data_IF_546563045190
#
_entry.id   IF_546563045190
#
_cell.length_a   1.000
_cell.length_b   1.000
_cell.length_c   1.000
_cell.angle_alpha   90.00
_cell.angle_beta   90.00
_cell.angle_gamma   90.00
#
_symmetry.space_group_name_H-M   'P 1'
#
loop_
_entity.id
_entity.type
_entity.pdbx_description
1 polymer ?
#
# COMPACT_ATOMS: atom_id res chain seq x y z
N UNK A 1 28.13 -11.15 -15.69
CA UNK A 1 29.34 -10.76 -15.37
C UNK A 1 29.59 -9.08 -15.55
N UNK A 2 29.39 -9.05 -16.87
CA UNK A 2 30.21 -7.62 -17.27
C UNK A 2 30.07 -6.61 -16.59
N UNK A 3 28.75 -6.55 -15.76
CA UNK A 3 27.95 -5.31 -15.05
C UNK A 3 28.57 -4.94 -14.31
N UNK A 4 28.54 -5.97 -13.35
CA UNK A 4 29.70 -6.08 -12.14
C UNK A 4 31.00 -4.93 -12.38
N UNK A 5 31.62 -5.65 -13.13
CA UNK A 5 33.50 -4.92 -13.36
C UNK A 5 33.16 -3.40 -13.90
N UNK A 6 32.13 -2.68 -14.41
CA UNK A 6 31.71 -1.58 -14.88
C UNK A 6 31.38 -0.88 -13.90
N UNK A 7 30.59 -1.03 -12.38
CA UNK A 7 30.12 -0.42 -11.68
C UNK A 7 31.20 -0.10 -10.60
N UNK A 8 32.22 -1.22 -10.48
CA UNK A 8 33.57 -1.45 -10.14
C UNK A 8 34.42 -0.71 -10.69
N UNK A 9 34.95 -0.56 -11.29
CA UNK A 9 35.41 0.46 -12.27
C UNK A 9 35.50 1.91 -12.07
N UNK A 10 33.97 2.09 -12.21
CA UNK A 10 33.37 3.59 -12.30
C UNK A 10 33.36 3.74 -10.73
N UNK A 11 33.08 3.06 -9.47
CA UNK A 11 33.51 3.56 -8.71
C UNK A 11 35.38 3.43 -8.18
N UNK A 12 35.73 2.45 -8.24
CA UNK A 12 37.42 2.67 -8.41
C UNK A 12 37.78 4.35 -8.84
N UNK A 13 37.36 4.75 -9.71
CA UNK A 13 37.51 6.16 -10.55
C UNK A 13 37.40 7.27 -9.67
N UNK A 14 36.05 6.93 -9.41
CA UNK A 14 35.72 8.09 -8.26
C UNK A 14 35.97 8.65 -7.13
N UNK A 15 36.81 7.18 -6.54
CA UNK A 15 37.59 6.94 -5.42
C UNK A 15 38.78 8.01 -5.38
N UNK A 16 39.37 7.70 -6.72
CA UNK A 16 41.09 8.17 -7.09
C UNK A 16 40.61 10.03 -7.34
N UNK A 17 39.28 10.34 -8.03
CA UNK A 17 39.27 12.05 -8.13
C UNK A 17 39.51 12.15 -6.52
N UNK A 18 38.27 11.66 -5.94
CA UNK A 18 38.28 11.84 -4.68
C UNK A 18 39.42 12.38 -3.77
N UNK A 19 40.53 11.21 -3.65
CA UNK A 19 41.45 11.60 -3.14
C UNK A 19 42.72 11.90 -3.69
N UNK A 20 42.62 12.27 -5.31
CA UNK A 20 43.49 13.41 -5.70
C UNK A 20 43.32 14.91 -5.52
N UNK A 21 42.30 15.15 -5.91
CA UNK A 21 41.87 16.45 -4.53
C UNK A 21 41.85 16.90 -3.49
N UNK A 22 41.56 16.06 -2.76
CA UNK A 22 41.90 16.06 -1.17
C UNK A 22 43.82 16.54 -0.94
N UNK A 23 44.80 15.57 -1.72
CA UNK A 23 46.04 15.36 -1.65
C UNK A 23 46.37 16.23 -1.74
N UNK A 24 46.24 16.70 -3.40
CA UNK A 24 46.86 18.59 -4.03
C UNK A 24 46.34 19.66 -2.78
N UNK A 25 45.92 19.62 -1.76
CA UNK A 25 45.85 20.65 -0.77
C UNK A 25 45.30 22.24 -1.73
N UNK A 26 44.47 22.22 -2.42
CA UNK A 26 43.53 22.88 -3.43
C UNK A 26 42.58 23.37 -2.34
N UNK A 27 42.81 24.40 -1.09
CA UNK A 27 41.27 25.05 -0.83
C UNK A 27 41.15 26.24 -2.33
N UNK A 28 39.99 25.06 -2.78
CA UNK A 28 39.47 25.70 -3.84
C UNK A 28 38.28 26.92 -3.12
N UNK A 29 38.39 27.74 -3.87
CA UNK A 29 37.16 29.02 -3.49
C UNK A 29 35.54 28.30 -2.87
N UNK A 30 34.87 29.10 -2.67
CA UNK A 30 33.33 28.41 -2.18
C UNK A 30 32.79 28.25 -3.41
N UNK A 31 33.03 29.61 -4.40
CA UNK A 31 32.51 29.03 -5.81
C UNK A 31 32.57 28.05 -6.89
N UNK A 32 33.88 27.19 -6.53
CA UNK A 32 34.27 25.89 -7.26
C UNK A 32 34.05 24.94 -6.17
N UNK A 33 33.40 24.51 -4.57
CA UNK A 33 32.67 24.17 -4.53
C UNK A 33 31.28 24.32 -4.99
N UNK A 34 30.88 25.19 -5.10
CA UNK A 34 29.73 25.22 -5.95
C UNK A 34 29.48 24.16 -7.52
N UNK A 35 30.35 24.94 -8.21
CA UNK A 35 30.59 24.00 -9.17
C UNK A 35 30.82 22.60 -8.98
N UNK A 36 31.21 21.77 -8.67
CA UNK A 36 31.34 20.85 -8.03
C UNK A 36 30.73 19.97 -7.99
N UNK A 37 29.57 20.64 -6.83
CA UNK A 37 28.59 19.74 -6.19
C UNK A 37 27.23 19.83 -7.23
N UNK A 38 27.23 21.16 -7.94
CA UNK A 38 26.15 21.35 -9.12
C UNK A 38 26.87 19.58 -10.40
N UNK A 39 28.01 19.46 -10.98
CA UNK A 39 28.08 18.89 -11.68
C UNK A 39 27.76 17.45 -11.04
N UNK A 40 28.19 17.14 -9.51
CA UNK A 40 27.80 15.60 -9.16
C UNK A 40 26.52 15.80 -8.90
N UNK A 41 25.69 16.64 -8.80
CA UNK A 41 24.30 16.49 -8.65
C UNK A 41 23.47 16.00 -10.09
N UNK A 42 24.03 16.77 -11.21
CA UNK A 42 24.10 16.76 -12.63
C UNK A 42 24.02 14.87 -12.91
N UNK A 43 25.39 14.65 -12.56
CA UNK A 43 25.30 13.59 -12.99
C UNK A 43 24.92 12.37 -12.12
N UNK A 44 24.73 12.56 -11.18
CA UNK A 44 24.04 12.04 -10.20
C UNK A 44 22.44 11.33 -10.70
N UNK A 45 20.93 12.67 -11.39
CA UNK A 45 20.42 12.98 -11.55
C UNK A 45 20.41 12.24 -13.22
N UNK A 46 21.45 12.42 -13.96
CA UNK A 46 21.74 11.17 -15.23
C UNK A 46 21.78 10.14 -15.25
N UNK A 47 22.53 9.34 -13.75
CA UNK A 47 22.58 8.01 -13.41
C UNK A 47 21.06 7.54 -13.04
N UNK A 48 20.36 8.84 -12.29
CA UNK A 48 18.95 7.92 -11.70
C UNK A 48 17.98 7.84 -13.07
N UNK A 49 18.32 9.12 -13.87
CA UNK A 49 17.30 8.90 -14.97
C UNK A 49 17.20 7.73 -15.95
N UNK A 50 18.65 6.87 -16.43
CA UNK A 50 18.76 5.94 -17.19
C UNK A 50 18.64 4.53 -16.86
N UNK A 51 18.73 4.33 -14.92
CA UNK A 51 17.95 3.26 -14.56
C UNK A 51 16.64 3.49 -14.35
N UNK A 52 15.94 4.33 -14.39
CA UNK A 52 14.43 4.22 -14.55
C UNK A 52 13.84 4.09 -15.83
N UNK A 53 14.55 4.54 -17.08
CA UNK A 53 14.02 4.03 -17.98
C UNK A 53 14.35 2.62 -18.70
N UNK A 54 15.35 2.26 -17.74
CA UNK A 54 15.91 0.78 -18.61
C UNK A 54 14.79 -0.19 -17.44
N UNK A 55 14.31 0.45 -16.15
CA UNK A 55 13.21 -0.60 -15.38
C UNK A 55 11.85 -0.80 -16.25
N UNK A 56 11.39 1.05 -16.46
CA UNK A 56 10.19 0.73 -17.24
C UNK A 56 9.96 0.07 -18.51
N UNK A 57 11.18 -0.27 -19.36
CA UNK A 57 10.81 -1.02 -20.46
C UNK A 57 10.75 -2.64 -20.35
N UNK A 58 11.66 -3.03 -18.72
CA UNK A 58 11.69 -4.73 -18.39
C UNK A 58 9.83 -5.05 -17.91
N UNK A 59 9.31 -4.19 -17.52
CA UNK A 59 7.97 -3.65 -16.95
C UNK A 59 6.78 -4.11 -17.69
N UNK A 60 7.09 -3.36 -19.28
CA UNK A 60 6.01 -3.24 -19.96
C UNK A 60 6.14 -4.54 -20.81
N UNK A 61 7.33 -5.20 -21.01
CA UNK A 61 7.48 -7.02 -21.71
C UNK A 61 7.33 -7.47 -20.76
N UNK A 62 7.50 -7.47 -19.56
CA UNK A 62 6.51 -8.55 -18.49
C UNK A 62 4.66 -8.56 -18.52
N UNK A 63 4.27 -7.59 -18.31
CA UNK A 63 2.82 -6.97 -18.60
C UNK A 63 2.40 -7.66 -19.98
N UNK A 64 3.05 -7.28 -20.91
CA UNK A 64 2.64 -8.48 -22.60
C UNK A 64 2.38 -10.14 -22.15
N UNK A 65 3.76 -10.71 -21.47
CA UNK A 65 3.65 -11.70 -21.33
C UNK A 65 2.84 -12.61 -20.24
N UNK A 66 1.91 -11.60 -19.85
CA UNK A 66 1.08 -11.95 -18.28
C UNK A 66 -0.42 -12.12 -19.07
N UNK A 67 -0.62 -10.90 -19.61
CA UNK A 67 -1.76 -10.84 -20.68
C UNK A 67 -1.78 -12.19 -21.52
N UNK A 68 -0.97 -12.69 -22.23
CA UNK A 68 -0.71 -13.54 -23.28
C UNK A 68 -0.96 -15.07 -22.43
N UNK A 69 -0.48 -15.19 -21.30
CA UNK A 69 -0.94 -16.43 -20.38
C UNK A 69 -2.46 -16.14 -19.81
N UNK A 70 -3.00 -15.39 -19.71
CA UNK A 70 -4.28 -15.55 -19.19
C UNK A 70 -5.17 -15.74 -20.35
N UNK A 71 -4.67 -15.40 -21.35
CA UNK A 71 -5.78 -15.48 -22.79
C UNK A 71 -5.52 -16.96 -23.11
N UNK A 72 -4.41 -17.57 -22.65
CA UNK A 72 -4.22 -18.98 -22.86
C UNK A 72 -5.09 -19.90 -21.71
N UNK A 73 -5.04 -19.39 -20.26
CA UNK A 73 -5.79 -20.00 -19.13
C UNK A 73 -7.41 -20.09 -19.54
N UNK A 74 -7.65 -18.80 -20.22
CA UNK A 74 -8.98 -18.67 -20.82
C UNK A 74 -9.80 -19.47 -21.77
N UNK A 75 -8.84 -20.80 -22.62
CA UNK A 75 -9.14 -21.18 -23.60
C UNK A 75 -9.27 -22.71 -23.35
N UNK A 76 -9.12 -22.91 -21.68
CA UNK A 76 -8.92 -24.49 -21.44
C UNK A 76 -10.80 -24.22 -21.14
N UNK A 77 -11.03 -25.53 -21.42
CA UNK A 77 -12.64 -25.79 -21.73
C UNK A 77 -13.18 -25.77 -20.07
N UNK A 78 -13.96 -25.54 -19.53
CA UNK A 78 -14.11 -25.90 -17.92
C UNK A 78 -14.49 -27.63 -17.68
N UNK A 79 -13.84 -28.04 -16.24
CA UNK A 79 -14.54 -29.49 -16.37
C UNK A 79 -15.72 -29.27 -16.76
N UNK A 80 -16.39 -30.03 -17.46
CA UNK A 80 -18.12 -30.13 -17.42
C UNK A 80 -18.37 -31.31 -16.41
N UNK A 81 -19.42 -30.50 -15.33
CA UNK A 81 -19.67 -30.88 -13.96
C UNK A 81 -21.13 -32.00 -14.91
N UNK A 82 -20.53 -33.39 -14.86
CA UNK A 82 -21.86 -34.09 -14.36
C UNK A 82 -22.94 -33.73 -13.74
N UNK A 83 -24.10 -33.46 -13.98
CA UNK A 83 -25.27 -33.05 -13.69
C UNK A 83 -26.28 -34.27 -12.88
N UNK A 84 -26.32 -35.33 -13.11
CA UNK A 84 -26.58 -36.98 -13.43
C UNK A 84 -26.25 -37.72 -12.00
N UNK A 85 -25.94 -36.98 -10.67
CA UNK A 85 -25.95 -37.77 -9.58
C UNK A 85 -27.14 -37.78 -9.02
N UNK A 86 -27.30 -38.78 -8.53
CA UNK A 86 -28.67 -39.08 -7.68
C UNK A 86 -29.11 -38.45 -6.63
N UNK A 87 -30.30 -38.25 -6.48
CA UNK A 87 -31.03 -37.36 -5.11
C UNK A 87 -30.69 -37.88 -4.07
N UNK A 88 -29.67 -37.39 -2.74
CA UNK A 88 -30.28 -38.44 -1.51
C UNK A 88 -31.54 -38.39 -1.37
N UNK A 89 -32.11 -40.00 -0.31
CA UNK A 89 -33.28 -40.31 -0.13
C UNK A 89 -33.38 -39.49 1.21
N UNK A 90 -34.51 -38.60 1.64
CA UNK A 90 -35.22 -38.42 2.79
C UNK A 90 -34.99 -38.91 3.82
N UNK A 91 -33.93 -38.71 5.02
CA UNK A 91 -34.04 -39.07 6.32
C UNK A 91 -35.37 -39.38 7.06
N UNK A 92 -35.94 -39.62 8.11
CA UNK A 92 -37.27 -40.12 8.75
C UNK A 92 -36.92 -38.69 9.79
N UNK A 93 -38.89 -38.16 9.61
CA UNK A 93 -38.44 -37.25 10.37
C UNK A 93 -38.63 -37.62 11.92
N UNK A 94 -37.86 -36.50 13.18
CA UNK A 94 -37.69 -36.45 14.29
C UNK A 94 -39.20 -35.91 14.76
N UNK A 95 -40.22 -36.56 15.59
CA UNK A 95 -41.47 -35.48 16.18
C UNK A 95 -40.96 -34.63 17.02
N UNK A 96 -41.67 -33.29 16.51
CA UNK A 96 -41.62 -32.23 17.48
C UNK A 96 -42.41 -32.32 18.84
N UNK A 97 -41.66 -32.17 20.10
CA UNK A 97 -42.22 -32.29 21.37
C UNK A 97 -42.41 -30.96 21.62
N UNK A 98 -43.26 -30.10 21.59
CA UNK A 98 -42.85 -28.92 23.03
C UNK A 98 -44.70 -28.85 23.82
N UNK A 99 -44.45 -29.15 24.74
CA UNK A 99 -45.06 -27.42 25.53
C UNK A 99 -44.39 -27.35 26.44
N UNK A 100 -43.99 -25.47 26.16
CA UNK A 100 -43.79 -24.65 27.66
C UNK A 100 -43.34 -24.73 28.69
N UNK A 101 -42.59 -23.47 28.81
CA UNK A 101 -42.41 -22.94 30.26
C UNK A 101 -42.61 -21.43 30.43
N UNK A 102 -43.67 -20.69 31.52
CA UNK A 102 -43.74 -19.74 32.29
C UNK A 102 -42.72 -18.94 31.87
N UNK A 103 -43.33 -17.63 32.34
CA UNK A 103 -42.66 -16.23 32.10
C UNK A 103 -41.28 -16.21 32.98
N UNK A 104 -40.24 -16.19 33.24
CA UNK A 104 -39.96 -15.69 33.83
C UNK A 104 -39.26 -14.60 33.52
N UNK A 105 -39.03 -13.63 34.63
CA UNK A 105 -38.53 -12.07 34.09
C UNK A 105 -37.19 -12.53 34.45
N UNK A 106 -36.29 -12.47 33.48
CA UNK A 106 -34.85 -12.71 32.79
C UNK A 106 -34.82 -10.99 32.91
N UNK A 107 -33.98 -10.91 33.97
CA UNK A 107 -33.51 -9.59 34.02
C UNK A 107 -32.62 -9.10 32.55
N UNK A 108 -33.15 -7.89 32.02
CA UNK A 108 -32.75 -7.74 30.89
C UNK A 108 -31.06 -7.32 31.11
N UNK A 109 -30.31 -8.64 30.29
CA UNK A 109 -28.82 -8.01 29.61
C UNK A 109 -29.32 -7.33 29.24
N UNK A 110 -28.39 -6.39 29.30
CA UNK A 110 -28.57 -4.99 28.49
C UNK A 110 -28.33 -5.33 27.12
N UNK A 111 -29.18 -5.03 26.37
CA UNK A 111 -29.14 -5.17 24.90
C UNK A 111 -27.73 -4.52 24.37
N UNK A 112 -27.02 -5.50 23.83
CA UNK A 112 -26.08 -4.83 22.81
C UNK A 112 -26.33 -3.81 22.54
N UNK A 113 -25.94 -2.26 23.12
CA UNK A 113 -25.99 -1.34 22.66
C UNK A 113 -25.24 -1.47 20.68
N UNK A 114 -27.11 -1.20 20.04
CA UNK A 114 -26.65 -1.26 18.21
C UNK A 114 -26.42 0.22 18.47
N UNK A 115 -24.88 0.30 18.60
CA UNK A 115 -24.53 1.42 18.40
C UNK A 115 -23.17 1.50 17.36
N UNK A 116 -23.41 1.22 16.34
CA UNK A 116 -22.19 1.28 14.96
C UNK A 116 -20.80 2.13 15.40
N UNK A 117 -19.78 1.33 15.48
CA UNK A 117 -17.89 1.70 15.78
C UNK A 117 -18.18 3.49 14.86
N UNK A 118 -17.73 4.27 14.98
CA UNK A 118 -17.45 5.22 14.10
C UNK A 118 -16.41 4.80 13.49
N UNK A 119 -16.10 5.62 12.13
CA UNK A 119 -15.05 5.60 11.23
C UNK A 119 -13.42 5.25 11.90
N UNK A 120 -13.31 6.36 12.40
CA UNK A 120 -12.06 6.43 13.66
C UNK A 120 -11.94 5.31 14.51
N UNK A 121 -13.23 4.68 15.03
CA UNK A 121 -12.95 3.46 16.07
C UNK A 121 -13.04 2.01 14.87
N UNK A 122 -13.48 2.22 14.10
CA UNK A 122 -13.84 0.83 13.27
C UNK A 122 -12.17 1.03 12.55
N UNK A 123 -11.04 1.99 11.98
CA UNK A 123 -9.65 2.21 12.37
C UNK A 123 -8.96 1.42 13.36
N UNK A 124 -9.25 2.20 14.25
CA UNK A 124 -9.00 1.70 15.28
C UNK A 124 -8.54 0.11 15.95
N UNK A 125 -9.72 -0.58 15.71
CA UNK A 125 -10.48 -2.11 15.56
C UNK A 125 -9.24 -2.27 14.44
N UNK A 126 -9.27 -2.19 13.59
CA UNK A 126 -8.78 -2.60 12.33
C UNK A 126 -7.01 -2.55 12.51
N UNK A 127 -6.64 -1.59 12.99
CA UNK A 127 -5.61 -1.65 13.76
C UNK A 127 -4.94 -2.32 15.10
N UNK A 128 -5.81 -3.68 15.88
CA UNK A 128 -5.34 -4.29 16.89
C UNK A 128 -5.53 -2.87 18.40
N UNK A 129 -5.76 -1.83 18.07
CA UNK A 129 -5.95 -1.20 19.03
C UNK A 129 -7.33 -0.45 19.80
N UNK A 130 -6.89 0.30 20.52
CA UNK A 130 -8.25 0.46 21.77
C UNK A 130 -9.39 1.30 20.80
N UNK A 131 -10.25 0.80 20.90
CA UNK A 131 -11.55 1.44 19.96
C UNK A 131 -11.36 3.22 19.84
N UNK A 132 -10.86 3.52 21.09
CA UNK A 132 -10.92 5.11 21.62
C UNK A 132 -9.35 5.47 21.32
N UNK A 133 -8.39 5.42 21.02
CA UNK A 133 -6.99 5.27 20.89
C UNK A 133 -6.76 6.84 19.83
N UNK A 134 -6.74 8.15 20.61
CA UNK A 134 -6.62 9.49 20.72
C UNK A 134 -5.65 9.54 19.62
N UNK A 135 -4.60 8.85 19.08
CA UNK A 135 -3.76 9.14 18.04
C UNK A 135 -4.73 9.10 16.82
N UNK A 136 -5.13 7.82 16.54
CA UNK A 136 -6.11 7.78 15.33
C UNK A 136 -6.97 8.36 15.24
N UNK A 137 -7.94 8.60 16.29
CA UNK A 137 -8.84 9.68 16.38
C UNK A 137 -8.43 11.01 15.87
N UNK A 138 -7.36 11.36 16.13
CA UNK A 138 -6.92 12.98 15.57
C UNK A 138 -6.16 12.85 14.25
N UNK A 139 -5.67 11.72 13.90
CA UNK A 139 -4.88 11.58 12.15
C UNK A 139 -6.34 11.37 12.03
N UNK A 140 -6.98 10.64 11.62
CA UNK A 140 -8.40 10.07 11.37
C UNK A 140 -9.08 11.44 11.16
N UNK A 141 -9.53 12.54 12.10
CA UNK A 141 -10.41 13.93 11.63
C UNK A 141 -9.21 14.97 11.03
N UNK A 142 -8.03 14.84 10.98
CA UNK A 142 -6.69 15.60 10.41
C UNK A 142 -6.91 15.26 8.97
N UNK A 143 -7.20 13.91 8.55
CA UNK A 143 -7.36 13.52 7.18
C UNK A 143 -8.52 13.79 6.68
N UNK A 144 -9.69 13.71 7.39
CA UNK A 144 -11.00 13.80 6.94
C UNK A 144 -11.16 15.22 6.38
N UNK A 145 -10.82 16.21 7.50
CA UNK A 145 -10.42 17.77 7.22
C UNK A 145 -10.13 18.10 5.93
N UNK A 146 -8.69 17.37 5.41
CA UNK A 146 -8.32 17.24 4.24
C UNK A 146 -8.91 16.75 3.10
N UNK A 147 -9.93 15.62 2.98
CA UNK A 147 -10.36 15.19 2.04
C UNK A 147 -11.73 15.11 2.51
N UNK A 148 -12.75 16.29 2.57
CA UNK A 148 -14.25 16.23 2.69
C UNK A 148 -15.07 15.35 1.75
N UNK A 149 -16.27 14.95 2.17
CA UNK A 149 -17.53 14.27 1.07
C UNK A 149 -16.51 12.96 0.30
N UNK A 150 -15.55 12.52 0.89
CA UNK A 150 -14.77 11.84 -0.24
C UNK A 150 -15.71 10.42 -0.29
N UNK A 151 -15.92 9.77 -1.29
CA UNK A 151 -16.32 8.44 -1.48
C UNK A 151 -15.89 7.02 -2.42
N UNK A 152 -14.90 6.26 -1.98
CA UNK A 152 -15.35 5.72 -0.15
C UNK A 152 -14.63 6.64 0.24
N UNK A 153 -15.21 6.13 1.37
CA UNK A 153 -14.90 7.12 3.12
C UNK A 153 -13.22 6.88 3.53
N UNK A 154 -13.00 8.19 3.54
CA UNK A 154 -11.23 8.24 4.64
C UNK A 154 -10.76 7.09 4.97
N UNK A 155 -11.74 6.13 5.98
CA UNK A 155 -11.27 5.12 6.51
C UNK A 155 -11.19 4.21 5.61
N UNK A 156 -12.12 3.27 4.86
CA UNK A 156 -12.07 2.97 3.78
C UNK A 156 -11.02 3.19 2.48
N UNK A 157 -10.93 4.10 2.74
CA UNK A 157 -9.29 4.28 1.50
C UNK A 157 -8.02 3.98 2.25
N UNK A 158 -8.01 4.02 3.44
CA UNK A 158 -6.74 3.84 4.89
C UNK A 158 -6.70 2.51 4.44
N UNK A 159 -7.93 1.94 5.03
CA UNK A 159 -7.83 0.16 5.28
C UNK A 159 -7.18 -0.43 3.69
N UNK A 160 -8.07 0.24 2.58
CA UNK A 160 -7.56 -0.38 1.21
C UNK A 160 -6.12 -0.51 0.78
N UNK A 161 -6.07 0.92 1.15
CA UNK A 161 -4.56 1.28 0.61
C UNK A 161 -3.27 0.43 1.47
N UNK A 162 -3.65 -0.01 2.73
CA UNK A 162 -2.82 -1.01 3.26
C UNK A 162 -2.98 -2.26 3.43
N UNK A 163 -4.37 -2.94 2.77
CA UNK A 163 -4.55 -3.96 2.11
C UNK A 163 -3.84 -4.14 0.74
N UNK A 164 -3.14 -2.84 -0.29
CA UNK A 164 -3.33 -2.92 -1.89
C UNK A 164 -1.43 -3.13 -0.61
N UNK A 165 -0.39 -2.69 -0.52
CA UNK A 165 0.64 -2.54 0.00
C UNK A 165 0.49 -3.95 0.64
N UNK A 166 -0.21 -4.51 1.57
CA UNK A 166 0.51 -5.81 2.15
C UNK A 166 0.26 -6.60 0.60
N UNK A 167 -0.94 -7.14 -0.09
CA UNK A 167 -1.31 -7.89 -0.89
C UNK A 167 -0.10 -7.83 -2.31
N UNK A 168 0.33 -6.95 -2.77
CA UNK A 168 1.06 -6.33 -3.53
C UNK A 168 3.19 -6.31 -3.48
N UNK A 169 2.94 -6.12 -2.13
CA UNK A 169 4.72 -5.92 -1.76
C UNK A 169 4.94 -7.06 -0.41
N UNK A 170 3.56 -7.87 -0.28
CA UNK A 170 4.11 -8.59 0.93
C UNK A 170 4.50 -7.91 2.46
N UNK A 171 4.65 -6.19 2.33
CA UNK A 171 4.67 -5.70 3.80
C UNK A 171 3.74 -5.12 4.48
N UNK A 172 3.32 -6.12 5.65
CA UNK A 172 2.08 -5.43 6.54
C UNK A 172 2.79 -4.21 7.49
N UNK A 173 2.15 -3.50 6.73
CA UNK A 173 2.45 -1.61 7.14
C UNK A 173 1.27 -1.42 8.25
N UNK A 174 1.50 -0.63 9.70
CA UNK A 174 1.24 -0.44 10.75
C UNK A 174 0.40 1.07 9.92
N UNK A 175 -1.24 0.61 10.69
CA UNK A 175 -2.37 1.43 10.39
C UNK A 175 -2.39 2.69 10.61
N UNK A 176 -1.36 3.64 11.35
CA UNK A 176 -1.66 4.79 11.72
C UNK A 176 0.02 5.42 10.49
N UNK A 177 1.09 4.73 10.83
CA UNK A 177 1.86 4.87 9.43
C UNK A 177 1.01 5.14 8.24
N UNK A 178 0.19 4.35 7.81
CA UNK A 178 -0.70 4.55 6.71
C UNK A 178 -1.25 6.10 6.78
N UNK A 179 -1.84 6.05 7.53
CA UNK A 179 -2.79 7.07 8.23
C UNK A 179 -1.54 8.25 7.88
N UNK A 180 -0.49 8.90 8.57
CA UNK A 180 0.64 9.39 8.61
C UNK A 180 1.26 10.16 6.85
N UNK A 181 1.53 8.88 5.98
CA UNK A 181 1.82 8.98 5.01
C UNK A 181 0.79 9.56 4.13
N UNK A 182 -0.88 9.13 4.25
CA UNK A 182 -1.85 9.66 3.61
C UNK A 182 -2.00 11.00 3.64
N UNK A 183 -1.86 11.66 5.08
CA UNK A 183 -2.31 12.96 5.04
C UNK A 183 -0.48 13.92 4.37
N UNK A 184 0.37 13.28 4.71
CA UNK A 184 1.60 13.61 4.23
C UNK A 184 1.42 13.65 2.22
N UNK A 185 1.09 12.83 1.63
CA UNK A 185 0.97 12.81 0.90
C UNK A 185 -0.23 14.12 0.02
N UNK A 186 -1.17 14.07 0.87
CA UNK A 186 -2.71 15.29 0.65
C UNK A 186 -2.21 16.73 0.98
N UNK A 187 -1.34 16.48 1.84
CA UNK A 187 -0.79 18.09 2.37
C UNK A 187 0.23 18.40 1.11
N UNK A 188 1.02 17.02 0.60
CA UNK A 188 1.64 17.56 -1.07
C UNK A 188 1.47 17.91 -2.02
N UNK A 189 -0.44 17.32 -2.24
CA UNK A 189 -0.74 16.89 -3.23
C UNK A 189 -1.28 18.37 -4.12
N UNK A 190 -0.48 18.26 -5.30
CA UNK A 190 -1.21 19.36 -6.68
C UNK A 190 -2.61 19.98 -6.35
N UNK A 191 -2.93 21.36 -6.19
CA UNK A 191 -4.42 21.83 -5.89
C UNK A 191 -5.33 21.43 -7.09
N UNK A 192 -6.07 20.73 -6.19
CA UNK A 192 -7.77 19.67 -6.84
C UNK A 192 -7.50 18.64 -7.09
N UNK A 193 -6.53 17.85 -6.40
CA UNK A 193 -6.38 16.34 -6.48
C UNK A 193 -7.27 15.87 -5.18
N UNK A 194 -8.12 14.85 -6.03
CA UNK A 194 -8.82 14.12 -4.60
C UNK A 194 -7.95 12.95 -3.91
N UNK A 195 -8.98 13.11 -2.27
CA UNK A 195 -7.67 12.44 -1.49
C UNK A 195 -7.71 10.42 -2.20
N UNK A 196 -8.61 9.99 -3.20
CA UNK A 196 -8.60 9.01 -3.86
C UNK A 196 -7.36 9.15 -5.33
N UNK A 197 -7.47 9.88 -5.32
CA UNK A 197 -6.17 9.90 -6.70
C UNK A 197 -5.06 9.97 -6.07
N UNK A 198 -4.81 10.80 -4.52
CA UNK A 198 -3.38 10.71 -3.82
C UNK A 198 -3.25 9.81 -3.59
N UNK A 199 -4.23 8.68 -2.97
CA UNK A 199 -4.04 7.50 -2.28
C UNK A 199 -3.63 6.40 -2.84
N UNK A 200 -4.11 6.36 -4.39
CA UNK A 200 -3.79 5.68 -5.80
C UNK A 200 -2.55 6.10 -6.00
N UNK A 201 -2.28 6.91 -5.84
CA UNK A 201 -0.48 7.63 -5.99
C UNK A 201 0.44 7.21 -4.85
N UNK A 202 -0.20 6.99 -3.67
CA UNK A 202 0.27 6.91 -2.61
C UNK A 202 0.77 5.39 -2.33
N UNK A 203 -0.46 4.34 -2.83
CA UNK A 203 0.05 2.84 -2.85
C UNK A 203 1.04 2.67 -3.97
N UNK A 204 0.95 2.73 -4.93
CA UNK A 204 2.16 2.38 -5.80
C UNK A 204 3.23 2.82 -5.19
N UNK A 205 4.06 4.17 -4.41
CA UNK A 205 4.90 4.57 -3.99
C UNK A 205 5.39 3.52 -2.84
N UNK A 206 4.08 3.01 -1.84
CA UNK A 206 4.45 2.35 -0.97
C UNK A 206 4.84 0.96 -1.36
N UNK A 207 4.06 0.21 -2.54
CA UNK A 207 4.46 -1.13 -3.30
C UNK A 207 5.91 -0.70 -3.27
N UNK A 208 6.20 0.04 -3.74
CA UNK A 208 8.19 -0.05 -4.55
C UNK A 208 8.96 0.82 -3.14
N UNK A 209 8.33 0.56 -2.17
CA UNK A 209 9.35 1.00 -0.71
C UNK A 209 9.56 1.59 -0.37
N UNK A 210 8.79 3.17 -0.68
CA UNK A 210 8.72 4.11 0.48
C UNK A 210 8.43 4.06 1.91
#
# INVERSE_FOLDING_TARGET
MYMYFLAALAFALALVVVVSTVRKGRTQSLSDRVGGFGLAVLLALLGAGVTFVANGAVRAAQQEAENERIRQEASVPAPQIDMNAPAPEPEPEVPISEPEPTPQVTEAAPAPASTGYTDAQNLAIAADRDPNDPEIAQKYARLDALCPDETPTTADLVVNLRNIVRNNSGRELDLVNVLDQLIIAQEGAPAGMSCKETGAALSILMEEGL
#
